data_IF_747132490029
#
_entry.id   IF_747132490029
#
_cell.length_a   1.000
_cell.length_b   1.000
_cell.length_c   1.000
_cell.angle_alpha   90.00
_cell.angle_beta   90.00
_cell.angle_gamma   90.00
#
_symmetry.space_group_name_H-M   'P 1'
#
loop_
_entity.id
_entity.type
_entity.pdbx_description
1 polymer ?
#
# COMPACT_ATOMS: atom_id res chain seq x y z
N UNK A 1 -8.71 -15.20 13.71
CA UNK A 1 -7.47 -15.64 12.79
C UNK A 1 -7.85 -15.76 12.02
N UNK A 2 -8.97 -16.16 10.85
CA UNK A 2 -9.27 -16.47 9.39
C UNK A 2 -9.45 -15.32 9.16
N UNK A 3 -10.57 -13.96 9.70
CA UNK A 3 -10.42 -12.69 9.24
C UNK A 3 -9.34 -11.93 9.18
N UNK A 4 -8.32 -12.17 10.11
CA UNK A 4 -6.61 -11.35 10.16
C UNK A 4 -5.69 -11.94 9.13
N UNK A 5 -6.01 -13.24 8.83
CA UNK A 5 -5.34 -13.83 7.41
C UNK A 5 -5.70 -13.54 6.51
N UNK A 6 -7.26 -12.85 5.83
CA UNK A 6 -7.63 -12.21 5.31
C UNK A 6 -7.54 -11.08 4.33
N UNK A 7 -7.56 -10.01 5.82
CA UNK A 7 -7.33 -8.73 5.63
C UNK A 7 -5.51 -8.51 5.57
N UNK A 8 -5.03 -9.32 5.90
CA UNK A 8 -3.25 -9.30 5.52
C UNK A 8 -2.88 -9.47 4.20
N UNK A 9 -3.49 -10.46 3.80
CA UNK A 9 -2.93 -10.73 2.45
C UNK A 9 -3.99 -9.73 1.44
N UNK A 10 -4.90 -9.53 1.56
CA UNK A 10 -5.91 -8.79 0.83
C UNK A 10 -5.08 -7.46 0.90
N UNK A 11 -4.13 -7.02 1.81
CA UNK A 11 -3.70 -5.63 2.23
C UNK A 11 -2.43 -5.60 1.12
N UNK A 12 -1.45 -6.90 1.15
CA UNK A 12 -0.62 -7.23 0.67
C UNK A 12 -0.92 -6.59 -0.86
N UNK A 13 -2.05 -7.70 -1.22
CA UNK A 13 -2.14 -7.80 -2.99
C UNK A 13 -2.84 -6.69 -3.72
N UNK A 14 -3.21 -5.77 -2.71
CA UNK A 14 -3.54 -4.12 -2.85
C UNK A 14 -2.10 -3.39 -2.93
N UNK A 15 -1.59 -3.45 -2.40
CA UNK A 15 -0.38 -2.60 -2.12
C UNK A 15 0.19 -3.18 -2.92
N UNK A 16 1.13 -4.47 -3.47
CA UNK A 16 1.70 -5.07 -4.94
C UNK A 16 1.11 -4.44 -5.77
N UNK A 17 -0.14 -4.77 -6.20
CA UNK A 17 -0.91 -3.80 -7.57
C UNK A 17 -1.06 -2.22 -7.61
N UNK A 18 -1.31 -1.82 -6.94
CA UNK A 18 -1.00 -0.53 -6.51
C UNK A 18 0.74 0.31 -6.96
N UNK A 19 1.77 -0.60 -6.34
CA UNK A 19 2.98 -0.11 -7.60
C UNK A 19 2.95 -0.90 -8.45
N UNK A 20 2.28 -2.02 -9.14
CA UNK A 20 2.84 -2.11 -10.53
C UNK A 20 1.56 -1.95 -11.21
N UNK A 21 0.68 -0.83 -11.09
CA UNK A 21 -0.24 -0.01 -12.32
C UNK A 21 0.26 1.11 -12.68
N UNK A 22 -0.13 1.14 -13.93
CA UNK A 22 0.66 2.01 -15.13
C UNK A 22 -0.14 3.62 -14.73
N UNK A 23 -1.25 3.44 -14.45
CA UNK A 23 -2.42 5.02 -14.05
C UNK A 23 -1.77 5.35 -12.67
N UNK A 24 -1.31 6.32 -12.41
CA UNK A 24 -1.34 6.86 -10.97
C UNK A 24 -2.77 7.30 -10.22
N UNK A 25 -3.60 7.78 -10.55
CA UNK A 25 -4.65 7.16 -9.91
C UNK A 25 -5.33 6.18 -9.88
N UNK A 26 -5.15 4.95 -10.48
CA UNK A 26 -5.52 3.67 -10.11
C UNK A 26 -4.74 3.20 -9.00
N UNK A 27 -3.40 3.69 -9.42
CA UNK A 27 -1.86 3.19 -8.41
C UNK A 27 -2.69 3.42 -6.83
N UNK A 28 -3.22 4.73 -7.10
CA UNK A 28 -3.25 5.54 -5.57
C UNK A 28 -4.92 4.89 -4.54
N UNK A 29 -5.96 4.80 -6.06
CA UNK A 29 -7.19 3.86 -5.38
C UNK A 29 -7.09 3.00 -4.68
N UNK A 30 -5.96 2.08 -5.37
CA UNK A 30 -5.47 0.72 -4.68
C UNK A 30 -4.74 0.66 -3.50
N UNK A 31 -3.95 1.70 -3.14
CA UNK A 31 -3.05 2.09 -2.22
C UNK A 31 -4.24 2.18 -0.78
N UNK A 32 -5.30 3.07 -1.14
CA UNK A 32 -6.61 3.74 -0.34
C UNK A 32 -7.53 2.67 -0.03
N UNK A 33 -7.33 1.66 -0.80
CA UNK A 33 -7.68 0.22 -0.46
C UNK A 33 -6.96 -0.60 0.68
N UNK A 34 -5.61 -0.62 0.40
CA UNK A 34 -4.21 -1.24 0.87
C UNK A 34 -4.63 -0.81 2.44
N UNK A 35 -4.69 0.68 2.78
CA UNK A 35 -4.61 1.54 3.96
C UNK A 35 -5.97 0.94 4.84
N UNK A 36 -7.12 0.92 3.85
CA UNK A 36 -8.36 0.97 4.85
C UNK A 36 -8.06 -0.55 5.61
N UNK A 37 -7.93 -1.79 4.72
CA UNK A 37 -7.51 -2.73 5.00
C UNK A 37 -6.61 -3.44 6.12
N UNK A 38 -5.69 -2.69 6.32
CA UNK A 38 -4.45 -2.11 7.56
C UNK A 38 -5.67 -1.69 8.56
N UNK A 39 -6.28 -0.64 8.36
CA UNK A 39 -7.16 -0.34 9.54
C UNK A 39 -8.40 -1.39 10.27
N UNK A 40 -8.48 -2.61 9.25
CA UNK A 40 -9.15 -3.61 9.44
C UNK A 40 -8.47 -4.34 10.41
N UNK A 41 -7.15 -4.54 10.42
CA UNK A 41 -6.31 -5.43 11.00
C UNK A 41 -5.96 -4.58 12.27
N UNK A 42 -5.85 -3.18 12.39
CA UNK A 42 -5.88 -2.74 13.46
C UNK A 42 -6.93 -3.13 14.70
N UNK A 43 -8.24 -2.62 14.20
CA UNK A 43 -9.38 -3.21 14.72
C UNK A 43 -9.11 -4.52 15.51
N UNK A 44 -8.86 -5.73 14.78
CA UNK A 44 -8.50 -7.00 15.18
C UNK A 44 -7.52 -7.08 16.36
N UNK A 45 -6.52 -6.52 15.32
CA UNK A 45 -5.46 -6.17 17.33
C UNK A 45 -5.86 -5.30 18.64
N UNK A 46 -7.45 -5.18 18.32
CA UNK A 46 -7.59 -4.45 19.37
C UNK A 46 -6.99 -3.16 19.75
N UNK A 47 -6.50 -2.70 18.68
CA UNK A 47 -5.65 -1.59 18.55
C UNK A 47 -7.27 0.35 18.10
N UNK A 48 -8.18 0.32 18.88
CA UNK A 48 -8.95 1.05 18.31
C UNK A 48 -8.93 2.38 17.83
N UNK A 49 -7.82 3.40 18.65
CA UNK A 49 -7.52 4.88 18.15
C UNK A 49 -6.34 4.47 17.53
N UNK A 50 -5.61 3.77 17.21
CA UNK A 50 -4.92 3.58 16.00
C UNK A 50 -5.38 3.25 14.33
N UNK A 51 -6.45 2.32 14.16
CA UNK A 51 -8.05 2.32 13.60
C UNK A 51 -8.27 3.60 12.85
N UNK A 52 -8.75 4.45 14.12
CA UNK A 52 -9.29 5.37 13.76
C UNK A 52 -8.29 6.36 13.17
N UNK A 53 -7.49 7.13 14.01
CA UNK A 53 -6.34 7.72 13.39
C UNK A 53 -5.82 6.91 11.86
N UNK A 54 -5.92 6.14 11.42
CA UNK A 54 -5.30 5.42 10.41
C UNK A 54 -6.64 5.81 9.51
N UNK A 55 -7.51 5.79 9.39
CA UNK A 55 -8.78 5.75 8.03
C UNK A 55 -8.69 7.35 8.10
N UNK A 56 -8.86 8.44 9.11
CA UNK A 56 -8.48 9.76 9.75
C UNK A 56 -7.42 10.46 9.12
N UNK A 57 -6.44 10.28 9.05
CA UNK A 57 -4.98 10.95 9.06
C UNK A 57 -4.35 10.66 7.77
N UNK A 58 -4.83 9.08 7.13
CA UNK A 58 -3.71 8.26 6.38
C UNK A 58 -4.53 8.60 5.07
N UNK A 59 -5.70 7.72 5.09
CA UNK A 59 -6.95 7.24 4.08
C UNK A 59 -7.68 8.42 3.88
N UNK A 60 -7.87 9.74 4.96
CA UNK A 60 -8.87 10.54 4.86
C UNK A 60 -8.03 11.92 4.50
N UNK A 61 -6.84 12.38 4.78
CA UNK A 61 -6.37 13.33 4.49
C UNK A 61 -5.07 13.27 4.06
N UNK A 62 -4.57 12.20 4.26
CA UNK A 62 -2.99 12.58 3.12
C UNK A 62 -3.37 11.95 2.20
N UNK A 63 -4.04 10.77 1.97
CA UNK A 63 -4.66 10.28 0.86
C UNK A 63 -5.20 11.04 -0.27
N UNK A 64 -6.60 11.89 0.08
CA UNK A 64 -6.90 12.46 -0.85
C UNK A 64 -6.45 13.95 -1.47
N UNK A 65 -5.09 14.58 -0.58
CA UNK A 65 -4.48 15.47 -0.95
C UNK A 65 -2.95 14.49 -1.71
N UNK A 66 -2.73 13.50 -1.45
CA UNK A 66 -2.03 12.74 -2.74
C UNK A 66 -2.97 12.80 -4.14
N UNK A 67 -4.24 12.27 -4.12
CA UNK A 67 -4.75 12.18 -4.87
C UNK A 67 -5.32 13.29 -6.21
N UNK A 68 -5.37 14.61 -4.85
CA UNK A 68 -5.52 15.68 -5.92
C UNK A 68 -4.25 16.03 -6.50
N UNK A 69 -2.77 15.88 -6.20
CA UNK A 69 -1.61 16.36 -6.24
C UNK A 69 -1.07 15.45 -7.61
N UNK A 70 -1.78 14.22 -7.61
CA UNK A 70 -1.51 13.38 -8.91
C UNK A 70 -2.25 13.53 -9.93
N UNK A 71 -3.58 14.30 -9.92
CA UNK A 71 -4.46 14.21 -11.01
C UNK A 71 -4.30 15.49 -11.53
N UNK A 72 -3.09 16.46 -10.86
CA UNK A 72 -3.18 18.01 -11.49
C UNK A 72 -2.23 17.97 -11.74
N UNK A 73 -1.20 16.79 -12.05
CA UNK A 73 0.05 16.57 -12.65
C UNK A 73 -0.22 15.64 -14.12
N UNK A 74 -0.01 16.24 -14.74
CA UNK A 74 -0.19 15.31 -16.21
C UNK A 74 1.29 14.73 -16.13
N UNK A 75 0.92 13.60 -15.83
CA UNK A 75 1.80 12.08 -15.71
C UNK A 75 2.32 11.80 -17.02
N UNK A 76 2.79 12.40 -17.88
CA UNK A 76 3.81 11.78 -19.16
C UNK A 76 4.37 10.96 -19.16
N UNK A 77 3.95 9.69 -20.12
CA UNK A 77 4.97 8.70 -20.05
C UNK A 77 6.41 8.27 -20.16
N UNK A 78 7.07 9.40 -19.46
CA UNK A 78 8.90 9.44 -19.26
C UNK A 78 9.36 8.87 -18.77
N UNK A 79 8.29 8.08 -17.50
CA UNK A 79 9.13 7.08 -16.08
C UNK A 79 9.54 5.84 -16.87
N UNK A 80 9.53 5.30 -17.86
CA UNK A 80 9.61 4.06 -18.74
C UNK A 80 10.79 3.49 -18.54
N UNK A 81 12.01 3.87 -18.01
CA UNK A 81 13.26 3.17 -18.00
C UNK A 81 13.75 2.57 -16.34
N UNK A 82 13.36 3.63 -15.46
CA UNK A 82 14.20 3.81 -14.52
C UNK A 82 13.23 2.89 -13.59
N UNK A 83 11.77 2.77 -13.26
CA UNK A 83 11.00 2.36 -12.38
C UNK A 83 11.27 0.73 -12.52
N UNK A 84 11.65 0.17 -13.69
CA UNK A 84 11.90 -1.45 -13.75
C UNK A 84 12.56 -1.91 -13.28
N UNK A 85 13.82 -1.13 -12.75
CA UNK A 85 15.12 -1.59 -11.95
C UNK A 85 15.13 -1.50 -10.70
N UNK A 86 14.23 -0.13 -9.99
CA UNK A 86 13.94 0.35 -8.59
C UNK A 86 12.68 -0.82 -7.94
N UNK A 87 11.69 -1.06 -8.96
CA UNK A 87 10.63 -2.09 -8.62
C UNK A 87 11.25 -3.57 -8.47
N UNK A 88 12.17 -4.03 -9.55
CA UNK A 88 12.47 -5.34 -9.56
C UNK A 88 13.65 -5.48 -7.91
N UNK A 89 14.47 -4.30 -7.80
CA UNK A 89 15.54 -4.54 -6.68
C UNK A 89 14.32 -4.09 -5.49
N UNK A 90 13.38 -2.90 -5.50
CA UNK A 90 12.07 -3.30 -4.06
C UNK A 90 11.75 -4.54 -3.97
N UNK A 91 11.53 -5.35 -4.86
CA UNK A 91 10.87 -6.54 -4.60
C UNK A 91 11.53 -7.95 -3.94
N UNK A 92 12.95 -7.63 -4.74
CA UNK A 92 13.94 -8.37 -4.17
C UNK A 92 14.65 -8.20 -2.93
N UNK A 93 14.35 -6.78 -2.37
CA UNK A 93 14.81 -6.02 -1.13
C UNK A 93 13.35 -6.55 -0.02
N UNK A 94 12.27 -6.65 -0.31
CA UNK A 94 10.88 -7.07 0.37
C UNK A 94 10.61 -8.12 0.43
N UNK A 95 11.26 -9.03 -0.61
CA UNK A 95 11.48 -10.87 -0.32
C UNK A 95 13.05 -11.68 0.91
N UNK A 96 13.51 -10.63 0.18
CA UNK A 96 14.63 -11.28 1.55
C UNK A 96 14.40 -10.43 2.72
N UNK A 97 13.74 -9.35 3.28
CA UNK A 97 13.82 -8.84 4.47
C UNK A 97 12.62 -10.14 4.98
N UNK A 98 11.52 -10.48 4.10
CA UNK A 98 10.81 -11.46 4.41
C UNK A 98 11.05 -12.78 4.63
N UNK A 99 12.20 -13.33 3.98
CA UNK A 99 12.46 -14.52 4.56
C UNK A 99 12.87 -14.53 5.75
N UNK A 100 13.97 -13.36 6.24
CA UNK A 100 15.09 -12.74 7.28
C UNK A 100 14.19 -12.67 8.73
N UNK A 101 12.93 -12.06 8.23
CA UNK A 101 11.79 -12.21 9.41
C UNK A 101 11.04 -13.50 9.45
N UNK A 102 11.03 -14.28 8.44
CA UNK A 102 10.63 -15.98 9.11
C UNK A 102 11.62 -16.49 9.43
N UNK A 103 12.53 -16.23 9.22
CA UNK A 103 14.46 -17.00 9.56
C UNK A 103 14.07 -16.89 11.49
N UNK A 104 13.91 -15.27 11.87
CA UNK A 104 14.10 -14.82 12.88
C UNK A 104 12.78 -15.20 13.77
N UNK A 105 11.78 -15.18 13.27
CA UNK A 105 10.38 -15.78 14.35
C UNK A 105 10.62 -17.25 14.59
#
# INVERSE_FOLDING_TARGET
MILFSLFSVLMLVCAALAVTRRNPVNAAMLLVLSLFCMAGLFVLARAWFLAAAQVLVYAGAIMVLFLFVIMLLDVKEEARRRFSWVAAGGALLAGSLLLAALAVV
#
